data_IF_362548361452
#
_entry.id   IF_362548361452
#
_cell.length_a   1.000
_cell.length_b   1.000
_cell.length_c   1.000
_cell.angle_alpha   90.00
_cell.angle_beta   90.00
_cell.angle_gamma   90.00
#
_symmetry.space_group_name_H-M   'P 1'
#
loop_
_entity.id
_entity.type
_entity.pdbx_description
1 polymer ?
#
# COMPACT_ATOMS: atom_id res chain seq x y z
N UNK A 1 -10.29 -1.85 5.32
CA UNK A 1 -9.10 -1.85 5.99
C UNK A 1 -8.41 -0.49 5.52
N UNK A 2 -8.20 0.75 5.95
CA UNK A 2 -7.40 1.61 5.85
C UNK A 2 -5.94 1.58 4.93
N UNK A 3 -5.75 1.86 3.42
CA UNK A 3 -4.72 1.03 2.78
C UNK A 3 -3.30 1.84 3.29
N UNK A 4 -3.93 3.33 3.79
CA UNK A 4 -2.77 4.26 4.07
C UNK A 4 -1.80 3.46 5.59
N UNK A 5 -3.03 3.15 6.80
CA UNK A 5 -2.10 2.95 8.36
C UNK A 5 -2.67 1.82 8.23
N UNK A 6 -2.76 0.09 7.17
CA UNK A 6 -3.07 -0.94 7.30
C UNK A 6 -2.85 -1.50 9.19
N UNK A 7 -1.91 -1.29 9.63
CA UNK A 7 -1.62 -1.49 10.94
C UNK A 7 -2.67 -0.90 11.98
N UNK A 8 -3.33 -0.04 11.29
CA UNK A 8 -4.85 -0.03 12.70
C UNK A 8 -6.29 -0.86 12.50
N UNK A 9 -5.93 -1.44 11.32
CA UNK A 9 -6.88 -3.08 11.96
C UNK A 9 -6.77 -3.64 12.98
N UNK A 10 -5.74 -3.51 13.26
CA UNK A 10 -4.98 -4.60 14.40
C UNK A 10 -4.88 -3.80 16.04
N UNK A 11 -4.37 -3.01 15.71
CA UNK A 11 -3.98 -1.63 17.04
C UNK A 11 -3.94 -0.08 16.16
N UNK A 12 -4.86 0.02 16.87
CA UNK A 12 -5.70 1.88 16.17
C UNK A 12 -5.39 2.75 17.14
N UNK A 13 -4.47 2.26 18.25
CA UNK A 13 -3.73 3.18 19.13
C UNK A 13 -2.36 4.07 18.70
N UNK A 14 -2.23 5.20 19.65
CA UNK A 14 -1.22 5.86 19.28
C UNK A 14 0.32 4.90 19.07
N UNK A 15 0.22 3.99 20.11
CA UNK A 15 1.44 3.05 20.42
C UNK A 15 1.37 2.31 18.56
N UNK A 16 0.43 1.81 18.24
CA UNK A 16 0.73 1.18 16.81
C UNK A 16 1.48 2.11 15.96
N UNK A 17 0.69 3.38 15.98
CA UNK A 17 1.49 4.61 14.81
C UNK A 17 2.70 5.10 15.20
N UNK A 18 3.17 4.85 16.87
CA UNK A 18 5.28 5.02 17.36
C UNK A 18 5.64 3.90 16.57
N UNK A 19 4.92 3.00 17.23
CA UNK A 19 5.73 1.68 16.94
C UNK A 19 6.10 1.30 14.83
N UNK A 20 5.25 1.61 14.19
CA UNK A 20 5.14 2.07 12.70
C UNK A 20 6.45 2.48 11.97
N UNK A 21 6.10 3.79 12.55
CA UNK A 21 6.96 4.80 12.91
C UNK A 21 8.95 4.22 12.92
N UNK A 22 8.54 3.78 13.99
CA UNK A 22 10.29 3.18 14.14
C UNK A 22 10.23 2.07 13.58
N UNK A 23 9.70 0.71 13.59
CA UNK A 23 9.93 -0.12 12.34
C UNK A 23 10.30 0.59 11.52
N UNK A 24 9.72 1.48 10.71
CA UNK A 24 10.24 1.98 9.20
C UNK A 24 11.61 2.75 9.19
N UNK A 25 12.21 2.65 10.40
CA UNK A 25 14.16 3.43 10.32
C UNK A 25 14.85 2.69 11.36
N UNK A 26 15.73 2.51 11.00
CA UNK A 26 17.12 2.41 11.67
C UNK A 26 17.46 3.52 12.47
N UNK A 27 17.10 4.67 11.71
CA UNK A 27 18.04 5.87 12.66
C UNK A 27 17.22 6.44 14.14
N UNK A 28 17.31 6.96 14.97
CA UNK A 28 17.29 7.10 16.14
C UNK A 28 16.50 8.69 15.73
N UNK A 29 15.43 8.54 16.66
CA UNK A 29 14.40 9.95 16.37
C UNK A 29 14.23 10.22 17.69
N UNK A 30 13.98 12.01 17.45
CA UNK A 30 13.24 12.15 18.89
C UNK A 30 12.09 11.94 18.95
N UNK A 31 11.14 12.33 20.35
CA UNK A 31 9.62 12.20 20.31
C UNK A 31 9.01 13.05 19.48
N UNK A 32 9.75 14.56 19.27
CA UNK A 32 9.06 15.21 18.15
C UNK A 32 8.87 14.74 16.88
N UNK A 33 10.35 14.06 16.63
CA UNK A 33 9.91 13.40 14.97
C UNK A 33 9.04 12.71 14.41
N UNK A 34 8.97 11.59 15.70
CA UNK A 34 8.09 10.63 15.89
C UNK A 34 6.48 11.27 15.94
N UNK A 35 6.14 11.97 16.48
CA UNK A 35 5.23 12.85 16.72
C UNK A 35 4.18 13.47 15.52
N UNK A 36 6.03 14.01 14.29
CA UNK A 36 5.44 14.48 12.75
C UNK A 36 4.78 13.42 12.16
N UNK A 37 5.83 12.07 12.07
CA UNK A 37 5.89 10.99 11.42
C UNK A 37 4.48 10.38 11.39
N UNK A 38 4.14 10.07 12.86
CA UNK A 38 2.71 8.74 13.18
C UNK A 38 1.67 9.69 12.68
N UNK A 39 0.84 9.26 12.00
CA UNK A 39 -0.34 9.33 11.54
C UNK A 39 -1.49 9.66 12.41
N UNK A 40 -1.24 9.19 13.85
CA UNK A 40 -2.42 9.57 15.03
C UNK A 40 -1.96 9.68 16.14
N UNK A 41 -1.98 10.67 17.15
CA UNK A 41 -1.67 10.87 17.86
C UNK A 41 -1.13 13.09 18.65
N UNK A 42 -0.84 13.10 19.44
CA UNK A 42 -0.70 14.44 19.79
C UNK A 42 0.59 14.33 20.44
N UNK A 43 1.49 15.21 20.54
CA UNK A 43 2.53 15.13 21.16
C UNK A 43 2.89 14.88 22.65
N UNK A 44 1.66 15.02 23.25
CA UNK A 44 1.76 14.94 24.62
C UNK A 44 1.91 12.76 24.84
N UNK A 45 0.42 12.71 24.04
CA UNK A 45 0.46 11.32 23.65
C UNK A 45 0.85 10.16 23.08
N UNK A 46 2.29 10.93 22.24
CA UNK A 46 3.18 10.10 21.84
C UNK A 46 4.44 9.97 22.63
N UNK A 47 4.52 11.25 23.93
CA UNK A 47 5.35 10.80 24.99
C UNK A 47 5.08 9.45 25.76
N UNK A 48 3.26 9.75 25.78
CA UNK A 48 3.09 8.78 27.03
C UNK A 48 2.97 7.16 26.61
N UNK A 49 3.11 7.15 24.98
CA UNK A 49 3.33 5.94 24.32
C UNK A 49 4.69 5.18 24.51
N UNK A 50 5.68 6.35 24.07
CA UNK A 50 6.90 6.00 23.77
C UNK A 50 7.71 5.93 25.45
N UNK A 51 7.18 6.64 26.69
CA UNK A 51 7.32 5.91 27.92
C UNK A 51 7.17 4.36 28.37
N UNK A 52 5.63 3.86 27.48
CA UNK A 52 5.06 3.00 28.20
C UNK A 52 6.14 1.68 27.48
N UNK A 53 6.08 2.17 26.41
CA UNK A 53 6.99 0.98 25.07
C UNK A 53 8.79 1.03 25.82
N UNK A 54 9.10 1.94 26.36
CA UNK A 54 10.50 2.00 26.73
C UNK A 54 10.19 1.57 28.18
N UNK A 55 9.73 1.20 29.13
CA UNK A 55 9.01 0.70 30.02
C UNK A 55 8.81 -0.82 29.98
N UNK A 56 8.61 -1.61 28.68
CA UNK A 56 8.59 -2.64 28.02
C UNK A 56 9.01 -3.07 27.78
N UNK A 57 10.46 -2.45 27.27
CA UNK A 57 11.84 -2.96 26.68
C UNK A 57 12.25 -2.45 25.07
N UNK A 58 10.64 -2.84 24.44
CA UNK A 58 10.33 -2.40 23.31
C UNK A 58 11.13 -1.50 22.24
N UNK A 59 11.19 -0.74 22.82
CA UNK A 59 11.95 0.70 22.53
C UNK A 59 12.99 0.96 23.54
N UNK A 60 13.84 1.19 22.96
CA UNK A 60 15.06 1.94 23.28
C UNK A 60 15.21 3.26 23.33
N UNK A 61 15.82 4.15 24.39
CA UNK A 61 15.87 5.49 24.59
C UNK A 61 17.31 5.95 25.15
N UNK A 62 17.67 6.91 24.41
CA UNK A 62 18.90 7.29 24.49
C UNK A 62 18.75 8.55 25.08
N UNK A 63 19.66 9.42 25.93
CA UNK A 63 20.11 10.60 26.18
C UNK A 63 21.03 11.70 24.87
N UNK A 64 20.36 12.75 24.34
CA UNK A 64 20.89 13.30 23.25
C UNK A 64 20.90 14.61 23.71
N UNK A 65 21.85 15.56 24.47
CA UNK A 65 21.85 16.91 24.86
C UNK A 65 20.71 16.72 25.81
N UNK A 66 20.12 17.62 25.12
CA UNK A 66 18.59 18.19 26.09
C UNK A 66 17.29 17.22 25.85
N UNK A 67 17.53 16.04 24.05
CA UNK A 67 16.48 15.18 24.06
C UNK A 67 16.90 14.09 24.42
N UNK A 68 15.32 13.21 24.19
CA UNK A 68 15.50 11.62 24.13
C UNK A 68 15.76 10.72 22.71
N UNK A 69 16.71 10.10 22.74
CA UNK A 69 16.53 9.34 20.87
C UNK A 69 15.82 8.01 20.89
N UNK A 70 15.26 7.68 20.23
CA UNK A 70 14.06 6.45 20.29
C UNK A 70 14.38 5.48 19.18
N UNK A 71 14.70 4.42 19.54
CA UNK A 71 14.90 3.22 18.47
C UNK A 71 13.82 2.08 18.61
N UNK A 72 12.98 0.91 18.01
CA UNK A 72 12.93 -0.24 18.24
C UNK A 72 13.75 -0.88 18.46
N UNK A 73 13.54 -1.56 19.31
CA UNK A 73 14.22 -2.98 19.70
C UNK A 73 14.29 -4.28 19.21
N UNK A 74 14.90 -4.19 18.00
CA UNK A 74 14.78 -5.33 17.34
C UNK A 74 15.12 -7.04 17.73
N UNK A 75 15.81 -6.53 18.91
CA UNK A 75 15.88 -8.53 19.74
C UNK A 75 14.96 -8.37 20.55
N UNK A 76 13.96 -7.69 20.92
CA UNK A 76 12.43 -7.66 21.57
C UNK A 76 11.76 -8.94 21.06
N UNK A 77 10.96 -10.03 21.86
CA UNK A 77 10.38 -11.11 21.32
C UNK A 77 9.34 -10.40 20.58
N UNK A 78 9.44 -9.36 20.19
CA UNK A 78 7.52 -8.47 19.91
C UNK A 78 8.14 -7.98 18.55
N UNK A 79 9.77 -7.69 18.75
CA UNK A 79 9.59 -7.42 17.50
C UNK A 79 9.51 -7.15 15.83
N UNK A 80 9.48 -8.79 15.49
CA UNK A 80 8.89 -9.04 14.48
C UNK A 80 7.68 -8.96 14.04
N UNK A 81 6.49 -9.09 15.36
CA UNK A 81 5.32 -8.98 14.84
C UNK A 81 5.46 -7.56 14.91
N UNK A 82 6.13 -6.14 15.15
CA UNK A 82 5.70 -4.55 15.19
C UNK A 82 6.30 -4.51 13.48
N UNK A 83 7.26 -5.32 13.17
CA UNK A 83 7.82 -5.66 11.85
C UNK A 83 6.75 -6.01 10.48
N UNK A 84 5.88 -6.81 10.77
CA UNK A 84 5.08 -7.52 9.97
C UNK A 84 3.99 -6.24 9.75
N UNK A 85 3.22 -5.97 11.10
CA UNK A 85 2.16 -4.69 10.75
C UNK A 85 3.02 -3.35 10.39
N UNK A 86 4.24 -3.44 10.15
CA UNK A 86 4.46 -2.23 9.32
C UNK A 86 4.88 -2.68 7.84
N UNK A 87 4.43 -4.03 7.57
CA UNK A 87 5.26 -4.05 6.49
C UNK A 87 3.43 -4.11 5.95
N UNK A 88 2.69 -4.53 6.37
CA UNK A 88 1.29 -4.62 5.93
C UNK A 88 0.70 -4.42 4.69
N UNK A 89 1.01 -3.13 4.18
CA UNK A 89 0.98 -2.39 2.47
C UNK A 89 1.92 -3.14 1.63
N UNK A 90 3.05 -3.39 2.25
CA UNK A 90 3.81 -4.19 1.43
C UNK A 90 4.01 -5.75 0.95
N UNK A 91 2.79 -6.26 2.09
CA UNK A 91 2.52 -7.56 1.73
C UNK A 91 1.60 -7.41 0.71
N UNK A 92 0.20 -6.55 0.94
CA UNK A 92 -0.66 -6.71 0.02
C UNK A 92 -0.13 -6.20 -1.48
N UNK A 93 0.53 -5.52 -1.49
CA UNK A 93 1.48 -5.13 -2.80
C UNK A 93 2.07 -6.37 -3.41
N UNK A 94 2.84 -7.28 -2.81
CA UNK A 94 3.37 -8.39 -3.10
C UNK A 94 1.92 -9.51 -3.81
N UNK A 95 1.08 -9.58 -2.55
CA UNK A 95 -0.01 -10.69 -2.78
C UNK A 95 -0.98 -10.10 -4.06
N UNK A 96 -1.00 -9.05 -4.69
CA UNK A 96 -1.79 -8.69 -5.83
C UNK A 96 -0.90 -9.26 -6.99
N UNK A 97 0.34 -9.18 -7.16
CA UNK A 97 1.65 -8.90 -7.71
C UNK A 97 2.05 -10.04 -7.91
N UNK A 98 2.10 -11.46 -7.18
CA UNK A 98 1.70 -12.59 -6.71
C UNK A 98 0.67 -13.23 -7.60
N UNK A 99 -0.66 -13.08 -6.93
CA UNK A 99 -1.78 -13.38 -8.20
C UNK A 99 -2.01 -13.12 -9.49
N UNK A 100 -1.38 -11.37 -10.12
CA UNK A 100 -1.56 -11.11 -11.49
C UNK A 100 -0.44 -12.29 -12.41
N UNK A 101 0.85 -12.58 -11.54
CA UNK A 101 2.04 -12.96 -12.05
C UNK A 101 1.65 -14.82 -12.50
N UNK A 102 0.34 -14.97 -12.15
CA UNK A 102 -0.19 -16.62 -12.28
C UNK A 102 -1.35 -16.35 -13.59
N UNK A 103 -1.40 -15.58 -13.84
CA UNK A 103 -3.04 -15.13 -14.99
C UNK A 103 -2.55 -15.53 -16.76
N UNK A 104 -3.13 -16.16 -17.01
CA UNK A 104 -2.74 -16.52 -18.62
C UNK A 104 -4.70 -16.70 -19.17
N UNK A 105 -4.60 -15.85 -20.04
CA UNK A 105 -3.31 -14.77 -19.92
C UNK A 105 -3.40 -13.57 -19.41
N UNK A 106 -2.36 -13.28 -19.15
CA UNK A 106 -1.33 -12.02 -18.63
C UNK A 106 -2.01 -11.28 -18.63
N UNK A 107 -1.92 -9.90 -18.16
CA UNK A 107 -2.76 -9.29 -19.03
C UNK A 107 -1.64 -7.80 -19.20
N UNK A 108 -1.30 -6.78 -20.33
CA UNK A 108 -0.31 -6.11 -20.95
C UNK A 108 -0.20 -5.03 -19.71
N UNK A 109 -1.31 -4.61 -19.00
CA UNK A 109 -1.04 -3.97 -17.52
C UNK A 109 -1.24 -3.90 -16.65
N UNK A 110 -1.05 -4.09 -15.37
CA UNK A 110 -2.11 -4.38 -14.11
C UNK A 110 -1.52 -3.05 -12.81
N UNK A 111 -1.97 -1.85 -12.64
CA UNK A 111 -1.47 -0.98 -11.63
C UNK A 111 -2.61 -0.98 -10.63
N UNK A 112 -2.24 -0.50 -9.05
CA UNK A 112 -3.16 0.17 -7.93
C UNK A 112 -2.77 1.43 -8.50
N UNK A 113 -4.21 2.20 -8.50
CA UNK A 113 -4.40 3.49 -8.24
C UNK A 113 -4.90 4.38 -7.89
N UNK A 114 -5.17 5.44 -7.42
CA UNK A 114 -6.37 6.37 -6.39
C UNK A 114 -5.76 6.67 -5.59
N UNK A 115 -6.94 6.75 -4.43
CA UNK A 115 -6.52 6.66 -3.07
C UNK A 115 -5.18 5.20 -2.36
N UNK A 116 -5.88 4.63 -2.89
CA UNK A 116 -4.75 3.32 -2.27
C UNK A 116 -3.62 3.54 -2.50
N UNK A 117 -3.38 4.18 -3.98
CA UNK A 117 -2.06 4.46 -4.64
C UNK A 117 -1.26 5.39 -3.97
N UNK A 118 -2.27 6.58 -3.57
CA UNK A 118 -1.50 7.52 -2.95
C UNK A 118 -1.61 7.69 -1.08
N UNK A 119 -1.83 6.06 -0.80
CA UNK A 119 -2.21 6.45 0.56
C UNK A 119 -2.75 6.98 1.43
N UNK A 120 -3.97 7.73 0.91
CA UNK A 120 -5.10 8.67 1.51
C UNK A 120 -6.38 8.77 1.29
N UNK A 121 -6.67 7.29 1.46
CA UNK A 121 -7.97 6.34 1.45
C UNK A 121 -8.18 6.37 3.19
N UNK A 122 -9.69 5.88 3.13
CA UNK A 122 -10.06 5.52 4.31
C UNK A 122 -10.64 3.62 4.44
N UNK A 123 -10.98 3.54 5.44
CA UNK A 123 -11.75 2.01 5.77
C UNK A 123 -12.57 1.59 4.54
N UNK A 124 -13.47 2.79 4.13
CA UNK A 124 -14.45 2.69 3.11
C UNK A 124 -14.30 3.02 1.64
N UNK A 125 -13.19 3.24 1.68
CA UNK A 125 -12.42 3.80 0.25
C UNK A 125 -11.85 2.52 -0.84
N UNK A 126 -12.50 1.96 -1.77
CA UNK A 126 -12.19 1.14 -2.79
C UNK A 126 -10.46 0.88 -3.04
N UNK A 127 -10.20 -0.12 -3.15
CA UNK A 127 -8.98 -0.56 -4.11
C UNK A 127 -9.09 -0.58 -5.13
N UNK A 128 -8.62 1.24 -5.36
CA UNK A 128 -8.81 0.82 -7.48
C UNK A 128 -7.57 0.56 -7.85
N UNK A 129 -7.88 -0.52 -9.06
CA UNK A 129 -7.19 -1.38 -9.76
C UNK A 129 -7.39 -0.96 -11.29
N UNK A 130 -6.30 -1.07 -12.02
CA UNK A 130 -6.42 -1.13 -14.02
C UNK A 130 -6.11 -1.94 -14.27
N UNK A 131 -6.81 -3.18 -15.08
CA UNK A 131 -5.87 -4.31 -16.01
C UNK A 131 -6.06 -3.85 -17.42
N UNK A 132 -5.58 -3.78 -18.21
CA UNK A 132 -5.18 -3.46 -19.13
C UNK A 132 -5.07 -5.24 -20.15
N UNK A 133 -6.00 -5.41 -20.67
CA UNK A 133 -6.30 -6.82 -21.56
C UNK A 133 -5.54 -7.10 -22.84
N UNK A 134 -4.92 -7.81 -23.21
CA UNK A 134 -4.31 -8.51 -24.08
C UNK A 134 -5.09 -8.27 -25.40
N UNK A 135 -4.53 -7.96 -26.41
CA UNK A 135 -5.47 -8.11 -28.01
C UNK A 135 -5.16 -9.90 -28.07
N UNK A 136 -7.03 -10.11 -28.43
CA UNK A 136 -7.37 -11.18 -28.92
C UNK A 136 -8.00 -12.41 -28.08
N UNK A 137 -7.73 -11.32 -26.86
CA UNK A 137 -8.57 -11.96 -25.65
C UNK A 137 -9.54 -11.13 -25.36
N UNK A 138 -11.54 -12.25 -25.41
CA UNK A 138 -12.47 -10.85 -25.37
C UNK A 138 -12.68 -10.82 -24.22
N UNK A 139 -13.66 -9.73 -23.80
CA UNK A 139 -13.71 -9.12 -22.98
C UNK A 139 -14.83 -10.58 -22.02
N UNK A 140 -15.23 -11.10 -22.70
CA UNK A 140 -16.68 -12.06 -22.21
C UNK A 140 -15.93 -13.64 -22.60
N UNK A 141 -14.78 -13.58 -22.70
CA UNK A 141 -13.88 -14.58 -22.46
C UNK A 141 -13.81 -15.39 -20.80
N UNK A 142 -14.19 -16.34 -20.52
CA UNK A 142 -15.14 -17.01 -19.55
C UNK A 142 -13.46 -17.33 -18.38
N UNK A 143 -12.17 -17.62 -19.05
CA UNK A 143 -10.95 -17.42 -18.20
C UNK A 143 -10.65 -16.09 -17.67
N UNK A 144 -10.79 -14.98 -18.46
CA UNK A 144 -10.25 -13.84 -18.20
C UNK A 144 -10.93 -13.26 -17.14
N UNK A 145 -12.67 -13.63 -17.39
CA UNK A 145 -13.82 -13.01 -16.23
C UNK A 145 -13.34 -13.90 -15.07
N UNK A 146 -13.41 -14.93 -15.22
CA UNK A 146 -13.26 -15.73 -13.82
C UNK A 146 -11.61 -15.15 -13.05
N UNK A 147 -10.37 -15.07 -13.74
CA UNK A 147 -9.43 -14.44 -13.54
C UNK A 147 -9.71 -12.81 -12.53
N UNK A 148 -10.38 -12.27 -13.35
CA UNK A 148 -11.37 -10.61 -12.69
C UNK A 148 -11.75 -11.08 -11.39
N UNK A 149 -12.51 -11.83 -11.68
CA UNK A 149 -13.74 -12.06 -10.33
C UNK A 149 -12.90 -12.43 -9.11
N UNK A 150 -12.08 -13.73 -9.34
CA UNK A 150 -11.03 -14.17 -8.30
C UNK A 150 -10.09 -12.84 -7.75
N UNK A 151 -9.66 -12.35 -8.60
CA UNK A 151 -8.97 -10.82 -7.85
C UNK A 151 -9.98 -10.26 -7.16
N UNK A 152 -11.13 -9.78 -7.40
CA UNK A 152 -12.23 -9.17 -6.80
C UNK A 152 -11.91 -9.82 -5.28
N UNK A 153 -12.78 -11.11 -5.62
CA UNK A 153 -12.73 -11.23 -4.45
C UNK A 153 -11.93 -11.75 -3.50
N UNK A 154 -10.54 -11.72 -3.94
CA UNK A 154 -9.59 -11.92 -2.87
C UNK A 154 -8.40 -10.49 -2.37
N UNK A 155 -9.07 -9.47 -3.23
CA UNK A 155 -8.72 -8.32 -2.30
C UNK A 155 -9.96 -7.67 -1.31
N UNK A 156 -11.18 -8.45 -1.62
CA UNK A 156 -11.88 -8.11 -0.12
C UNK A 156 -11.47 -9.53 0.85
N UNK A 157 -11.21 -10.11 0.48
CA UNK A 157 -10.61 -11.58 1.62
C UNK A 157 -9.48 -10.62 2.36
N UNK A 158 -8.76 -10.40 1.35
CA UNK A 158 -7.38 -9.64 2.34
C UNK A 158 -7.45 -8.24 3.13
N UNK A 159 -8.40 -8.00 2.79
CA UNK A 159 -8.50 -6.43 3.30
C UNK A 159 -9.64 -6.04 3.83
N UNK A 160 -10.97 -6.16 3.25
CA UNK A 160 -12.36 -6.01 4.13
C UNK A 160 -12.82 -4.93 2.67
N UNK A 161 -12.20 -3.95 2.00
CA UNK A 161 -12.48 -3.66 1.58
C UNK A 161 -13.04 -4.11 -0.50
N UNK A 162 -13.74 -3.38 -1.20
CA UNK A 162 -14.37 -3.97 -2.12
C UNK A 162 -12.66 -3.35 -3.39
N UNK A 163 -12.82 -3.67 -4.45
CA UNK A 163 -11.94 -3.85 -5.44
C UNK A 163 -12.68 -3.32 -6.06
N UNK A 164 -12.05 -1.78 -6.85
CA UNK A 164 -12.87 -0.94 -8.20
C UNK A 164 -12.04 -1.62 -9.61
N UNK A 165 -12.22 -2.20 -10.18
CA UNK A 165 -11.20 -2.63 -11.08
C UNK A 165 -11.91 -2.38 -12.54
N UNK A 166 -10.95 -1.26 -13.20
CA UNK A 166 -11.35 -0.39 -14.65
C UNK A 166 -10.26 -1.54 -15.37
N UNK A 167 -11.49 -2.10 -16.60
CA UNK A 167 -10.62 -2.87 -17.42
C UNK A 167 -10.86 -1.83 -18.71
N UNK A 168 -9.53 -2.09 -19.73
CA UNK A 168 -9.30 -1.53 -20.77
C UNK A 168 -8.71 -2.47 -22.11
N UNK A 169 -9.50 -2.67 -23.00
CA UNK A 169 -8.54 -3.48 -24.22
C UNK A 169 -7.01 -2.66 -24.98
N UNK A 170 -5.78 -2.98 -25.07
CA UNK A 170 -4.82 -3.22 -25.48
C UNK A 170 -5.59 -2.05 -26.52
N UNK A 171 -6.20 -2.37 -27.85
CA UNK A 171 -6.47 -1.82 -28.84
C UNK A 171 -7.00 -0.61 -28.30
N UNK A 172 -7.60 -0.29 -27.52
CA UNK A 172 -8.38 0.72 -26.70
C UNK A 172 -7.57 1.83 -26.66
N UNK A 173 -5.89 1.29 -25.93
CA UNK A 173 -5.25 2.37 -25.44
C UNK A 173 -4.36 3.24 -26.62
N UNK A 174 -4.46 2.71 -27.97
CA UNK A 174 -4.15 3.52 -28.52
C UNK A 174 -4.85 4.67 -29.60
N UNK A 175 -6.00 4.30 -29.30
CA UNK A 175 -6.87 5.45 -29.23
C UNK A 175 -7.36 6.58 -28.03
N UNK A 176 -6.95 6.27 -27.02
CA UNK A 176 -6.82 6.68 -25.82
C UNK A 176 -6.05 8.00 -25.43
N UNK A 177 -4.57 7.33 -26.24
CA UNK A 177 -3.80 8.16 -25.82
C UNK A 177 -3.93 9.70 -26.51
N UNK A 178 -4.53 9.94 -27.11
CA UNK A 178 -4.94 11.34 -27.91
C UNK A 178 -5.68 12.09 -26.88
N UNK A 179 -6.18 11.80 -25.94
CA UNK A 179 -7.36 12.08 -25.10
C UNK A 179 -7.15 11.27 -24.25
N UNK A 180 -6.54 11.29 -23.19
CA UNK A 180 -6.66 10.27 -21.79
C UNK A 180 -7.29 10.09 -20.53
N UNK A 181 -8.26 9.40 -20.51
CA UNK A 181 -9.55 9.88 -19.43
C UNK A 181 -8.31 9.86 -18.35
N UNK A 182 -9.39 10.06 -16.90
CA UNK A 182 -8.49 11.10 -16.26
C UNK A 182 -7.64 9.28 -15.61
N UNK A 183 -8.69 7.94 -15.17
CA UNK A 183 -7.53 7.13 -14.46
C UNK A 183 -6.20 6.62 -15.30
N UNK A 184 -6.19 6.76 -16.66
CA UNK A 184 -4.73 6.68 -17.18
C UNK A 184 -3.86 7.78 -16.94
N UNK A 185 -4.25 8.81 -16.92
CA UNK A 185 -3.48 10.15 -16.47
C UNK A 185 -2.82 9.84 -14.51
N UNK A 186 -4.14 9.28 -14.08
CA UNK A 186 -3.35 9.27 -12.73
C UNK A 186 -2.59 7.63 -12.19
N UNK A 187 -2.84 6.76 -13.13
CA UNK A 187 -2.25 5.59 -13.35
C UNK A 187 -0.09 6.18 -13.74
N UNK A 188 -0.87 6.82 -14.84
CA UNK A 188 0.59 7.28 -15.15
C UNK A 188 1.11 8.23 -14.43
N UNK A 189 1.00 9.19 -13.42
CA UNK A 189 1.76 10.02 -12.96
C UNK A 189 2.00 9.50 -11.17
N UNK A 190 0.70 8.63 -10.83
CA UNK A 190 1.22 8.01 -9.35
C UNK A 190 0.24 6.39 -9.26
N UNK A 191 0.24 5.80 -10.15
CA UNK A 191 -0.03 4.53 -9.96
C UNK A 191 1.25 3.55 -9.61
N UNK A 192 0.92 2.51 -9.19
CA UNK A 192 2.04 0.97 -8.56
C UNK A 192 1.68 -0.14 -9.42
N UNK A 193 2.74 -0.24 -10.42
CA UNK A 193 2.80 -1.34 -11.15
C UNK A 193 3.11 -2.24 -10.28
N UNK A 194 1.80 -3.61 -10.81
CA UNK A 194 1.53 -4.50 -10.08
C UNK A 194 2.24 -5.89 -11.07
N UNK A 195 1.94 -5.67 -12.86
CA UNK A 195 2.31 -6.78 -13.74
C UNK A 195 2.39 -5.72 -14.57
N UNK A 196 3.05 -6.33 -16.00
CA UNK A 196 3.37 -5.72 -17.73
C UNK A 196 3.52 -4.77 -17.49
N UNK A 197 3.65 -4.45 -18.79
CA UNK A 197 4.46 -2.74 -19.02
C UNK A 197 4.14 -1.74 -17.55
N UNK A 198 5.39 -0.83 -17.43
CA UNK A 198 4.73 0.23 -16.66
C UNK A 198 4.42 1.40 -17.05
N UNK A 199 2.99 2.00 -16.33
CA UNK A 199 2.13 2.76 -16.55
C UNK A 199 2.33 3.63 -16.84
N UNK A 200 3.83 4.43 -16.47
CA UNK A 200 4.30 5.56 -17.45
C UNK A 200 4.33 5.43 -19.15
N UNK A 201 4.37 4.55 -19.26
CA UNK A 201 4.58 4.23 -20.98
C UNK A 201 3.86 3.53 -21.26
N UNK A 202 2.02 3.61 -20.69
CA UNK A 202 0.99 2.95 -21.35
C UNK A 202 0.51 4.82 -22.17
N UNK A 203 1.42 5.66 -22.05
CA UNK A 203 0.77 6.92 -23.03
C UNK A 203 1.80 7.41 -23.42
N UNK A 204 2.61 6.44 -23.62
CA UNK A 204 3.81 7.42 -24.54
C UNK A 204 3.51 6.09 -25.96
N UNK A 205 3.56 7.00 -27.09
CA UNK A 205 3.82 6.37 -28.51
C UNK A 205 5.10 5.65 -28.80
N UNK A 206 4.96 4.52 -29.06
CA UNK A 206 6.19 4.41 -29.47
C UNK A 206 6.62 4.32 -31.08
N UNK A 207 7.82 5.46 -30.75
CA UNK A 207 8.34 6.26 -31.91
C UNK A 207 8.25 4.81 -33.15
#
# INVERSE_FOLDING_TARGET
MDVAHPYAAVTPGVDGAVLVVLAGTTAPLTGRQIARLAARGTSPSVSAALDRLVEHGLVHRQVAGRAYLHTLNRDHVAAPAVEALAGLRSELLRRLRDTLAKWEPAPVHASMFGSAARADGDTSSDIDLLVIRPDGVDAEDETWRDQIHALAESVHAWTGNHAGISELAEAELVKLRRKPPPVLKDVGAEGIDLAGVPGRSLLTVKS
#
